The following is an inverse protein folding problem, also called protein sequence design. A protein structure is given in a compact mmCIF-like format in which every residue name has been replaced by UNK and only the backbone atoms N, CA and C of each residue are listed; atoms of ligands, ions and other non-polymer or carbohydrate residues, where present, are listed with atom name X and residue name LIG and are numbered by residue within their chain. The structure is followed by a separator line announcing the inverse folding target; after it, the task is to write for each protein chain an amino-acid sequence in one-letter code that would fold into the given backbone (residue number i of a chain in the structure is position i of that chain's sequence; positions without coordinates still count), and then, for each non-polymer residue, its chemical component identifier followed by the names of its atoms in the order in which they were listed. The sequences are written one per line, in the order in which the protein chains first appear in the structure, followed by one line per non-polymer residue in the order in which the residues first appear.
data_IF_870458574353
#
_entry.id   IF_870458574353
#
_cell.length_a   1.000
_cell.length_b   1.000
_cell.length_c   1.000
_cell.angle_alpha   90.00
_cell.angle_beta   90.00
_cell.angle_gamma   90.00
#
_symmetry.space_group_name_H-M   'P 1'
#
loop_
_entity.id
_entity.type
_entity.pdbx_description
1 polymer ?
#
# COMPACT_ATOMS: atom_id res chain seq x y z
N UNK A 1 -82.99 26.38 10.32
CA UNK A 1 -82.68 27.99 10.06
C UNK A 1 -81.49 27.93 10.87
N UNK A 2 -80.34 28.29 10.61
CA UNK A 2 -78.85 28.54 11.17
C UNK A 2 -77.58 27.79 10.80
N UNK A 3 -77.18 28.12 9.64
CA UNK A 3 -75.82 27.90 9.46
C UNK A 3 -74.86 28.39 10.47
N UNK A 4 -73.95 27.50 11.22
CA UNK A 4 -72.61 28.10 11.64
C UNK A 4 -71.65 27.44 10.91
N UNK A 5 -70.37 28.32 10.26
CA UNK A 5 -69.61 27.94 9.46
C UNK A 5 -68.24 27.86 10.28
N UNK A 6 -67.66 26.79 10.32
CA UNK A 6 -66.71 26.99 11.29
C UNK A 6 -65.40 26.62 10.20
N UNK A 7 -64.70 27.86 10.36
CA UNK A 7 -63.84 27.94 9.18
C UNK A 7 -62.46 27.43 10.00
N UNK A 8 -61.38 26.00 9.59
CA UNK A 8 -60.66 25.43 10.45
C UNK A 8 -59.52 26.00 9.50
N UNK A 9 -58.48 26.52 10.18
CA UNK A 9 -57.48 27.19 10.14
C UNK A 9 -56.65 25.81 10.00
N UNK A 10 -55.69 25.84 8.71
CA UNK A 10 -55.15 24.86 8.55
C UNK A 10 -54.00 25.68 8.65
N UNK A 11 -52.74 25.10 9.65
CA UNK A 11 -51.15 25.30 10.11
C UNK A 11 -50.24 24.26 9.39
N UNK A 12 -49.97 25.21 8.24
CA UNK A 12 -49.30 24.29 7.73
C UNK A 12 -47.77 24.45 8.21
N UNK A 13 -47.40 22.91 9.10
CA UNK A 13 -46.20 23.27 9.64
C UNK A 13 -45.23 22.85 8.36
N UNK A 14 -44.36 23.70 7.95
CA UNK A 14 -43.14 23.78 7.33
C UNK A 14 -41.96 23.26 8.31
N UNK A 15 -42.32 21.91 7.75
CA UNK A 15 -40.77 21.13 8.31
C UNK A 15 -39.73 21.49 7.80
N UNK A 16 -39.15 22.50 7.98
CA UNK A 16 -37.53 22.78 7.56
C UNK A 16 -36.82 21.77 8.16
N UNK A 17 -36.57 20.64 7.02
CA UNK A 17 -35.92 19.34 6.65
C UNK A 17 -34.91 20.28 6.68
N UNK A 18 -33.64 20.41 7.54
CA UNK A 18 -32.32 21.27 6.91
C UNK A 18 -31.26 19.88 6.44
N UNK A 19 -31.48 19.78 4.93
CA UNK A 19 -30.41 19.06 4.66
C UNK A 19 -29.48 20.11 5.18
N UNK A 20 -28.10 19.65 6.13
CA UNK A 20 -27.07 20.10 6.29
C UNK A 20 -26.27 19.48 5.12
N UNK A 21 -25.89 20.69 4.41
CA UNK A 21 -25.37 20.33 3.06
C UNK A 21 -23.79 20.36 3.46
N UNK A 22 -23.17 19.34 4.18
CA UNK A 22 -21.74 18.98 4.65
C UNK A 22 -21.13 19.26 3.29
N UNK A 23 -19.72 19.89 3.26
CA UNK A 23 -19.22 19.15 2.06
C UNK A 23 -18.33 17.88 2.50
N UNK A 24 -18.50 17.19 1.03
CA UNK A 24 -18.24 15.91 1.24
C UNK A 24 -16.19 16.07 0.55
N UNK A 25 -15.83 15.05 1.17
CA UNK A 25 -13.98 14.82 0.81
C UNK A 25 -14.33 13.11 0.28
N UNK A 26 -14.36 13.27 -0.96
CA UNK A 26 -13.90 11.73 -1.80
C UNK A 26 -12.67 11.45 -1.79
N UNK A 27 -12.30 10.19 -1.29
CA UNK A 27 -11.55 9.57 -1.17
C UNK A 27 -11.39 8.10 -1.92
N UNK A 28 -10.09 8.24 -2.76
CA UNK A 28 -10.22 6.57 -3.56
C UNK A 28 -9.16 6.12 -3.05
N UNK A 29 -8.74 5.06 -2.38
CA UNK A 29 -7.88 4.55 -1.50
C UNK A 29 -7.38 2.62 -1.82
N UNK A 30 -6.94 2.41 -1.12
CA UNK A 30 -6.64 1.25 -0.50
C UNK A 30 -7.97 0.37 0.30
N UNK A 31 -8.54 -0.55 0.23
CA UNK A 31 -8.98 -1.43 1.38
C UNK A 31 -8.09 -1.04 2.96
N UNK A 32 -8.94 -1.10 3.80
CA UNK A 32 -8.35 -0.78 5.57
C UNK A 32 -7.09 -0.02 5.30
N UNK A 33 -7.34 1.13 5.18
CA UNK A 33 -5.87 1.64 4.57
C UNK A 33 -5.64 3.26 5.38
N UNK A 34 -6.83 3.64 6.23
CA UNK A 34 -7.11 5.21 7.06
C UNK A 34 -7.83 4.97 8.04
N UNK A 35 -7.46 5.11 9.49
CA UNK A 35 -8.07 4.32 10.70
C UNK A 35 -9.27 5.31 10.25
N UNK A 36 -10.35 4.62 11.16
CA UNK A 36 -11.79 5.25 11.38
C UNK A 36 -11.57 6.20 12.39
N UNK A 37 -10.99 6.77 13.45
CA UNK A 37 -11.20 7.56 14.46
C UNK A 37 -10.10 8.81 13.72
N UNK A 38 -9.07 8.57 12.52
CA UNK A 38 -8.35 9.78 11.38
C UNK A 38 -9.81 10.14 10.81
N UNK A 39 -10.54 9.68 10.18
CA UNK A 39 -11.58 9.80 9.41
C UNK A 39 -12.71 10.67 10.29
N UNK A 40 -13.13 10.44 11.82
CA UNK A 40 -13.66 10.89 12.21
C UNK A 40 -13.96 12.16 12.78
N UNK A 41 -12.34 12.24 13.20
CA UNK A 41 -11.47 13.64 13.56
C UNK A 41 -11.49 14.45 12.87
N UNK A 42 -11.30 14.11 11.33
CA UNK A 42 -10.91 14.96 9.94
C UNK A 42 -12.58 15.53 10.21
N UNK A 43 -13.45 14.90 10.26
CA UNK A 43 -14.73 15.64 10.16
C UNK A 43 -15.61 16.00 10.63
N UNK A 44 -15.21 15.87 11.99
CA UNK A 44 -15.54 16.98 13.21
C UNK A 44 -14.49 18.25 13.22
N UNK A 45 -13.39 18.53 12.88
CA UNK A 45 -12.63 19.32 12.85
C UNK A 45 -12.79 20.24 11.48
N UNK A 46 -13.56 19.31 10.19
CA UNK A 46 -13.79 21.04 9.18
C UNK A 46 -15.20 20.76 8.99
N UNK A 47 -16.14 20.18 9.68
CA UNK A 47 -17.23 20.14 9.56
C UNK A 47 -17.73 19.38 8.51
N UNK A 48 -17.12 18.27 7.97
CA UNK A 48 -17.48 17.80 6.69
C UNK A 48 -18.01 15.78 6.53
N UNK A 49 -18.16 15.22 5.53
CA UNK A 49 -17.85 14.32 5.34
C UNK A 49 -17.04 13.21 4.74
N UNK A 50 -16.26 12.64 5.05
CA UNK A 50 -15.90 11.83 4.09
C UNK A 50 -16.22 10.45 3.74
N UNK A 51 -15.82 10.53 2.01
CA UNK A 51 -16.60 9.03 0.78
C UNK A 51 -15.49 8.40 0.94
N UNK A 52 -15.52 7.38 1.09
CA UNK A 52 -14.22 6.37 0.44
C UNK A 52 -14.65 5.54 -0.32
N UNK A 53 -14.21 5.28 -1.35
CA UNK A 53 -13.93 4.44 -2.61
C UNK A 53 -12.57 3.39 -2.02
N UNK A 54 -13.23 2.03 -2.71
CA UNK A 54 -11.26 1.46 -2.46
C UNK A 54 -11.29 0.78 -3.83
N UNK A 55 -10.03 0.71 -4.28
CA UNK A 55 -9.86 -0.40 -5.21
C UNK A 55 -8.77 -1.49 -4.59
N UNK A 56 -8.63 -2.88 -5.31
CA UNK A 56 -7.42 -3.66 -5.45
C UNK A 56 -6.13 -3.70 -5.94
N UNK A 57 -5.90 -2.57 -7.00
CA UNK A 57 -4.81 -2.65 -7.82
C UNK A 57 -4.91 -1.30 -8.61
N UNK A 58 -3.40 -0.92 -8.59
CA UNK A 58 -3.06 0.14 -9.63
C UNK A 58 -3.37 0.50 -11.34
N UNK A 59 -3.53 -1.17 -11.65
CA UNK A 59 -4.27 -1.29 -12.64
C UNK A 59 -5.68 -1.25 -12.64
N UNK A 60 -6.75 -1.33 -11.95
CA UNK A 60 -8.27 -1.30 -11.66
C UNK A 60 -8.03 0.50 -11.29
N UNK A 61 -7.92 0.89 -10.57
CA UNK A 61 -7.79 2.15 -10.34
C UNK A 61 -7.04 3.58 -11.58
N UNK A 62 -6.23 3.26 -12.30
CA UNK A 62 -5.89 3.97 -13.12
C UNK A 62 -6.74 3.19 -14.60
N UNK A 63 -7.06 2.47 -14.87
CA UNK A 63 -8.42 2.12 -16.14
C UNK A 63 -9.46 2.98 -15.72
N UNK A 64 -10.40 2.73 -14.26
CA UNK A 64 -11.21 2.87 -13.57
C UNK A 64 -11.54 5.31 -14.20
N UNK A 65 -10.24 5.70 -13.60
CA UNK A 65 -9.82 7.11 -13.90
C UNK A 65 -9.85 7.48 -15.47
N UNK A 66 -9.28 6.48 -16.49
CA UNK A 66 -8.83 6.78 -17.59
C UNK A 66 -10.26 6.51 -18.39
N UNK A 67 -11.21 5.85 -17.64
CA UNK A 67 -12.17 5.54 -18.16
C UNK A 67 -13.39 6.54 -17.73
N UNK A 68 -12.73 7.84 -17.53
CA UNK A 68 -14.18 8.88 -17.08
C UNK A 68 -14.48 8.91 -15.86
N UNK A 69 -13.53 8.21 -14.94
CA UNK A 69 -13.81 8.04 -13.49
C UNK A 69 -13.64 9.28 -12.71
N UNK A 70 -14.85 10.41 -12.56
CA UNK A 70 -14.45 11.61 -11.73
C UNK A 70 -15.28 11.61 -10.50
N UNK A 71 -15.10 12.79 -10.00
CA UNK A 71 -15.35 13.09 -8.39
C UNK A 71 -15.29 13.22 -7.22
N UNK A 72 -13.87 11.94 -7.12
CA UNK A 72 -12.69 12.24 -6.25
C UNK A 72 -11.80 13.23 -6.06
N UNK A 73 -11.49 13.89 -4.54
CA UNK A 73 -10.48 14.93 -4.40
C UNK A 73 -9.14 13.99 -4.22
N UNK A 74 -9.14 13.01 -3.39
CA UNK A 74 -7.70 12.56 -3.31
C UNK A 74 -8.02 10.74 -4.13
N UNK A 75 -6.49 10.91 -4.62
CA UNK A 75 -6.41 9.12 -4.74
C UNK A 75 -5.54 8.95 -4.22
N UNK A 76 -5.02 7.62 -3.83
CA UNK A 76 -3.99 7.69 -2.85
C UNK A 76 -3.29 6.03 -4.06
N UNK A 77 -2.64 6.52 -5.07
CA UNK A 77 -1.41 5.58 -5.69
C UNK A 77 -0.44 5.05 -5.72
N UNK A 78 -0.13 3.87 -5.53
CA UNK A 78 1.60 3.52 -5.40
C UNK A 78 2.82 4.78 -6.26
N UNK A 79 3.29 5.34 -5.71
CA UNK A 79 4.33 6.14 -6.23
C UNK A 79 5.13 6.16 -7.94
N UNK A 80 4.94 4.55 -8.64
CA UNK A 80 5.72 4.12 -9.98
C UNK A 80 3.88 4.90 -10.83
N UNK A 81 3.06 4.74 -10.15
CA UNK A 81 1.86 5.71 -11.09
C UNK A 81 2.13 6.47 -11.17
N UNK A 82 2.66 7.81 -10.62
CA UNK A 82 2.32 9.10 -10.53
C UNK A 82 2.79 9.92 -11.09
N UNK A 83 4.16 9.52 -11.97
CA UNK A 83 4.71 9.79 -13.20
C UNK A 83 3.46 9.63 -14.42
N UNK A 84 3.09 8.99 -14.65
CA UNK A 84 2.16 8.94 -15.54
C UNK A 84 0.85 9.39 -15.57
N UNK A 85 0.48 9.27 -14.57
CA UNK A 85 -0.96 10.29 -13.79
C UNK A 85 -0.76 11.82 -14.24
N UNK A 86 0.49 12.50 -13.96
CA UNK A 86 0.79 13.60 -13.96
C UNK A 86 0.95 13.91 -15.56
N UNK A 87 1.58 13.11 -16.03
CA UNK A 87 1.67 13.43 -17.87
C UNK A 87 0.31 13.41 -18.64
N UNK A 88 -0.51 12.41 -18.25
CA UNK A 88 -1.75 12.81 -18.83
C UNK A 88 -2.77 13.78 -18.08
N UNK A 89 -2.21 14.09 -16.93
CA UNK A 89 -3.12 15.89 -16.84
C UNK A 89 -4.10 14.87 -15.63
N UNK A 90 -3.95 13.91 -15.01
CA UNK A 90 -5.15 13.50 -14.22
C UNK A 90 -5.56 13.62 -12.63
N UNK A 91 -3.86 14.36 -12.49
CA UNK A 91 -3.69 15.14 -10.65
C UNK A 91 -3.13 16.22 -11.27
N UNK A 92 -3.27 17.17 -10.17
CA UNK A 92 -2.86 18.92 -10.08
C UNK A 92 -1.79 18.47 -9.02
N UNK A 93 -0.88 19.74 -9.43
CA UNK A 93 0.09 20.23 -8.48
C UNK A 93 -0.42 20.03 -7.26
N UNK A 94 0.18 19.91 -5.91
CA UNK A 94 0.09 20.05 -4.27
C UNK A 94 0.24 21.90 -4.37
N UNK A 95 -0.61 22.13 -3.79
CA UNK A 95 -0.46 23.79 -3.12
C UNK A 95 -0.09 23.16 -1.73
N UNK A 96 1.59 23.63 -1.10
CA UNK A 96 2.75 23.53 -0.26
C UNK A 96 1.71 24.88 0.93
N UNK A 97 1.35 25.71 0.24
CA UNK A 97 0.64 26.78 1.48
C UNK A 97 -0.10 26.24 2.30
N UNK A 98 -1.22 24.98 1.55
CA UNK A 98 -2.41 24.43 2.11
C UNK A 98 -2.33 23.33 2.94
N UNK A 99 -0.61 23.24 2.88
CA UNK A 99 0.07 21.98 3.61
C UNK A 99 1.27 21.73 3.85
N UNK A 100 1.54 22.85 5.28
CA UNK A 100 2.65 23.35 6.01
C UNK A 100 3.00 22.05 6.87
N UNK A 101 2.10 21.10 7.05
CA UNK A 101 3.02 19.99 8.10
C UNK A 101 3.53 19.24 7.30
N UNK A 102 3.67 18.73 5.88
CA UNK A 102 4.06 17.93 4.71
C UNK A 102 5.42 17.97 5.09
N UNK A 103 6.02 18.93 4.95
CA UNK A 103 7.57 19.89 4.55
C UNK A 103 8.01 19.87 6.35
N UNK A 104 6.56 20.12 7.22
CA UNK A 104 7.65 20.29 8.34
C UNK A 104 7.82 18.97 9.15
N UNK A 105 6.94 18.24 8.51
CA UNK A 105 6.78 16.78 9.68
C UNK A 105 7.59 15.59 8.63
N UNK A 106 7.76 15.88 7.77
CA UNK A 106 8.11 15.09 7.12
C UNK A 106 9.88 14.17 7.41
N UNK A 107 9.75 12.90 7.79
CA UNK A 107 11.12 11.94 8.43
C UNK A 107 11.97 11.97 6.74
N UNK A 108 13.03 12.64 7.22
CA UNK A 108 14.33 12.26 6.04
C UNK A 108 15.07 11.19 6.21
N UNK A 109 14.43 10.27 7.28
CA UNK A 109 14.96 8.70 6.69
C UNK A 109 14.39 8.11 5.55
N UNK A 110 13.15 8.73 5.08
CA UNK A 110 12.59 8.29 3.48
C UNK A 110 13.10 8.96 2.38
N UNK A 111 13.99 10.02 2.70
CA UNK A 111 13.97 10.94 1.69
C UNK A 111 14.88 10.54 0.33
N UNK A 112 15.81 9.73 0.71
CA UNK A 112 16.35 8.76 -0.43
C UNK A 112 15.34 8.14 -1.37
N UNK A 113 14.31 7.32 -0.74
CA UNK A 113 13.77 6.70 -1.41
C UNK A 113 12.52 6.68 -2.01
N UNK A 114 12.12 8.05 -1.54
CA UNK A 114 10.56 8.96 -2.46
C UNK A 114 10.89 9.26 -4.01
N UNK A 115 10.50 9.47 -4.91
CA UNK A 115 10.50 9.57 -6.62
C UNK A 115 10.16 10.77 -6.15
N UNK A 116 8.86 11.40 -6.22
CA UNK A 116 8.96 12.71 -6.43
C UNK A 116 9.86 13.77 -5.26
N UNK A 117 10.86 14.22 -5.08
CA UNK A 117 11.92 15.02 -3.92
C UNK A 117 11.24 16.51 -3.90
N UNK A 118 10.38 16.87 -4.78
CA UNK A 118 9.53 18.32 -4.29
C UNK A 118 8.16 17.96 -3.77
N UNK A 119 7.75 16.88 -3.57
CA UNK A 119 6.42 16.96 -3.38
C UNK A 119 5.26 17.80 -4.34
N UNK A 120 5.67 17.94 -5.85
CA UNK A 120 5.04 18.56 -6.41
C UNK A 120 3.29 18.23 -7.19
N UNK A 121 3.75 16.31 -7.47
CA UNK A 121 2.22 15.96 -7.81
C UNK A 121 1.54 14.77 -5.89
N UNK A 122 2.59 14.30 -5.39
CA UNK A 122 2.15 13.77 -4.53
C UNK A 122 3.20 13.46 -3.49
N UNK A 123 2.10 13.39 -2.11
CA UNK A 123 3.21 13.28 -0.56
C UNK A 123 2.44 12.13 -0.20
N UNK A 124 3.72 11.16 0.47
CA UNK A 124 4.08 9.97 0.41
C UNK A 124 3.05 9.73 1.69
N UNK A 125 2.30 8.61 2.27
CA UNK A 125 1.26 8.53 2.94
C UNK A 125 2.18 7.23 3.75
N UNK A 126 1.58 5.75 3.26
CA UNK A 126 2.57 4.70 3.90
C UNK A 126 3.80 4.08 2.92
N UNK A 127 4.59 3.30 4.20
CA UNK A 127 5.62 2.59 3.16
C UNK A 127 5.61 1.37 3.59
N UNK A 128 5.42 0.35 2.39
CA UNK A 128 5.58 -0.89 2.58
C UNK A 128 7.22 -1.55 2.15
N UNK A 129 7.20 -2.91 2.18
CA UNK A 129 8.57 -3.39 2.27
C UNK A 129 7.80 -4.59 1.58
N UNK A 130 8.64 -5.53 0.65
CA UNK A 130 8.30 -7.04 0.76
C UNK A 130 9.44 -7.80 1.03
N UNK A 131 9.03 -8.81 1.37
CA UNK A 131 9.59 -9.63 2.65
C UNK A 131 8.98 -11.21 2.21
N UNK A 132 9.67 -11.60 3.32
CA UNK A 132 9.07 -13.30 3.62
C UNK A 132 8.21 -13.30 4.47
N UNK A 133 6.99 -13.31 4.99
CA UNK A 133 6.42 -14.32 6.23
C UNK A 133 6.82 -15.48 6.14
N UNK A 134 7.43 -16.15 7.45
CA UNK A 134 7.39 -17.40 7.82
C UNK A 134 7.25 -17.99 9.20
N UNK A 135 6.63 -19.00 9.15
CA UNK A 135 6.80 -20.01 10.47
C UNK A 135 7.71 -20.57 10.69
N UNK A 136 8.03 -19.82 11.99
CA UNK A 136 9.21 -20.37 12.92
C UNK A 136 9.51 -21.98 13.21
N UNK A 137 8.28 -22.36 13.37
CA UNK A 137 8.11 -23.64 13.92
C UNK A 137 8.20 -24.91 12.40
N UNK A 138 8.33 -24.30 11.69
CA UNK A 138 8.28 -25.07 9.95
C UNK A 138 9.40 -24.95 9.33
N UNK A 139 9.91 -23.61 8.84
CA UNK A 139 10.83 -23.46 8.47
C UNK A 139 12.23 -24.21 8.44
N UNK A 140 13.22 -24.52 7.78
CA UNK A 140 13.97 -25.85 8.12
C UNK A 140 15.11 -24.93 9.00
N UNK A 141 15.21 -25.95 9.91
CA UNK A 141 16.23 -25.46 11.34
C UNK A 141 17.86 -24.85 10.82
N UNK A 142 18.30 -23.60 11.14
CA UNK A 142 19.30 -22.82 10.45
C UNK A 142 19.37 -22.62 8.90
N UNK A 143 18.01 -22.75 8.26
CA UNK A 143 17.44 -21.78 7.15
C UNK A 143 18.23 -20.17 7.26
N UNK A 144 18.30 -19.74 6.31
CA UNK A 144 18.60 -18.30 6.06
C UNK A 144 17.76 -17.57 5.85
N UNK A 145 16.31 -17.32 6.30
CA UNK A 145 15.00 -16.58 5.80
C UNK A 145 15.25 -15.46 5.36
N UNK A 146 16.89 -14.36 5.41
CA UNK A 146 16.65 -13.23 4.88
C UNK A 146 17.65 -13.43 3.43
N UNK A 147 17.65 -14.17 2.82
CA UNK A 147 17.76 -14.07 1.61
C UNK A 147 17.14 -15.10 0.12
N UNK A 148 17.31 -14.27 -0.43
CA UNK A 148 16.56 -15.03 -1.62
C UNK A 148 16.81 -16.50 -1.71
N UNK A 149 17.92 -16.88 -1.80
CA UNK A 149 18.52 -18.15 -2.13
C UNK A 149 17.29 -19.21 -1.02
N UNK A 150 17.04 -18.50 -0.04
CA UNK A 150 15.86 -19.36 0.84
C UNK A 150 14.75 -20.32 -0.26
N UNK A 151 14.52 -19.72 -1.34
CA UNK A 151 13.79 -20.35 -2.22
C UNK A 151 13.83 -21.45 -2.81
N UNK A 152 15.45 -21.57 -2.70
CA UNK A 152 15.59 -22.86 -3.58
C UNK A 152 16.24 -23.99 -2.24
N UNK A 153 15.81 -23.41 -1.18
CA UNK A 153 15.93 -24.92 0.05
C UNK A 153 14.65 -25.82 -0.75
N UNK A 154 15.65 -27.24 -0.61
CA UNK A 154 14.58 -28.07 -1.14
C UNK A 154 13.44 -29.18 -0.31
N UNK A 155 13.67 -28.55 1.29
CA UNK A 155 12.92 -29.03 2.22
C UNK A 155 11.90 -27.69 2.41
N UNK A 156 11.53 -27.23 1.33
CA UNK A 156 10.77 -26.15 1.31
C UNK A 156 9.83 -26.22 0.23
N UNK A 157 10.10 -27.68 -0.43
CA UNK A 157 8.97 -27.95 -1.87
C UNK A 157 7.94 -28.12 -1.32
N UNK A 158 7.09 -27.58 -2.68
CA UNK A 158 5.09 -27.28 -2.03
C UNK A 158 4.69 -26.25 -0.97
N UNK A 159 5.78 -25.69 -0.43
CA UNK A 159 5.73 -25.23 0.78
C UNK A 159 5.74 -23.55 0.61
N UNK A 160 5.73 -22.85 -0.20
CA UNK A 160 6.09 -21.38 -0.52
C UNK A 160 4.83 -21.07 -1.72
N UNK A 161 4.86 -19.73 -1.44
CA UNK A 161 3.79 -18.96 -1.90
C UNK A 161 4.66 -17.49 -2.37
N UNK A 162 4.18 -17.49 -3.60
CA UNK A 162 4.95 -15.85 -3.87
C UNK A 162 3.80 -15.36 -3.97
N UNK A 163 3.69 -14.11 -4.17
CA UNK A 163 3.57 -12.87 -4.72
C UNK A 163 2.45 -13.44 -6.23
N UNK A 164 1.42 -12.99 -6.30
CA UNK A 164 0.69 -12.90 -7.70
C UNK A 164 1.30 -11.34 -8.45
N UNK A 165 2.46 -11.13 -8.58
CA UNK A 165 2.93 -9.76 -9.08
C UNK A 165 4.29 -9.67 -9.78
N UNK A 166 4.37 -9.60 -10.88
CA UNK A 166 5.17 -9.32 -12.10
C UNK A 166 6.36 -8.81 -11.57
N UNK A 167 6.36 -7.56 -11.34
CA UNK A 167 7.64 -6.51 -10.83
C UNK A 167 7.72 -7.08 -9.30
N UNK A 168 7.25 -7.66 -8.11
CA UNK A 168 7.95 -8.32 -7.07
C UNK A 168 8.67 -9.71 -7.36
N UNK A 169 8.41 -10.42 -7.83
CA UNK A 169 8.93 -11.80 -8.10
C UNK A 169 10.34 -11.76 -8.94
N UNK A 170 9.70 -11.16 -10.34
CA UNK A 170 11.21 -10.78 -11.40
C UNK A 170 11.92 -9.99 -10.56
N UNK A 171 11.37 -8.89 -9.78
CA UNK A 171 11.96 -7.99 -8.55
C UNK A 171 12.95 -9.26 -7.99
N UNK A 172 12.70 -9.62 -7.46
CA UNK A 172 13.00 -10.59 -6.41
C UNK A 172 14.81 -11.18 -7.04
N UNK A 173 14.00 -11.90 -8.22
CA UNK A 173 15.17 -12.52 -9.30
C UNK A 173 16.52 -11.97 -9.21
N UNK A 174 16.42 -10.90 -9.76
CA UNK A 174 17.36 -9.92 -10.56
C UNK A 174 17.70 -9.10 -9.20
N UNK A 175 17.39 -9.33 -7.95
CA UNK A 175 17.83 -8.42 -6.81
C UNK A 175 18.94 -9.78 -5.92
N UNK A 176 18.24 -10.98 -6.35
CA UNK A 176 19.09 -12.10 -5.69
C UNK A 176 20.30 -12.27 -7.03
N UNK A 177 20.50 -12.07 -8.35
CA UNK A 177 21.58 -11.42 -9.23
C UNK A 177 22.47 -10.38 -9.06
N UNK A 178 22.05 -9.48 -8.18
CA UNK A 178 22.63 -8.54 -7.68
C UNK A 178 22.19 -7.06 -9.09
N UNK A 179 21.39 -7.49 -9.57
CA UNK A 179 20.93 -6.53 -10.75
C UNK A 179 19.84 -5.22 -9.99
N UNK A 180 19.46 -4.57 -10.90
CA UNK A 180 18.41 -3.58 -10.09
C UNK A 180 17.00 -3.99 -10.38
N UNK A 181 16.07 -4.11 -9.52
CA UNK A 181 14.71 -4.19 -9.55
C UNK A 181 13.88 -3.74 -11.02
N UNK A 182 14.56 -2.36 -11.01
CA UNK A 182 13.78 -2.09 -12.11
C UNK A 182 14.91 -2.09 -13.05
N UNK A 183 15.39 -3.03 -13.28
CA UNK A 183 16.38 -3.39 -14.54
C UNK A 183 15.38 -3.59 -15.80
N UNK A 184 15.73 -2.78 -16.89
CA UNK A 184 15.32 -2.95 -17.99
C UNK A 184 15.97 -3.75 -19.47
N UNK A 185 17.00 -4.40 -19.12
CA UNK A 185 17.84 -5.31 -19.90
C UNK A 185 17.55 -6.25 -19.55
N UNK A 186 17.39 -7.23 -21.20
CA UNK A 186 16.52 -8.19 -21.67
C UNK A 186 17.82 -9.29 -20.80
N UNK A 187 18.90 -9.36 -20.76
CA UNK A 187 19.56 -10.45 -20.31
C UNK A 187 19.50 -11.03 -19.09
N UNK A 188 19.45 -9.40 -18.62
CA UNK A 188 19.56 -9.57 -16.72
C UNK A 188 17.71 -10.02 -16.15
N UNK A 189 17.12 -9.81 -17.14
CA UNK A 189 15.60 -10.47 -17.29
C UNK A 189 15.57 -11.74 -17.46
N UNK A 190 15.98 -12.51 -18.49
CA UNK A 190 16.15 -13.80 -18.62
C UNK A 190 16.89 -14.54 -17.93
N UNK A 191 17.71 -13.99 -17.07
CA UNK A 191 18.60 -14.39 -16.00
C UNK A 191 17.83 -14.55 -14.70
N UNK A 192 17.43 -13.42 -14.75
CA UNK A 192 16.03 -13.58 -12.99
C UNK A 192 15.30 -14.48 -13.28
N UNK A 193 14.64 -14.57 -14.61
CA UNK A 193 13.34 -15.75 -14.88
C UNK A 193 14.43 -17.03 -15.00
N UNK A 194 15.44 -17.25 -15.60
CA UNK A 194 15.77 -18.62 -15.49
C UNK A 194 16.53 -18.78 -13.43
N UNK A 195 17.31 -17.83 -13.37
CA UNK A 195 16.68 -18.71 -11.44
C UNK A 195 15.54 -18.72 -10.60
N UNK A 196 14.56 -17.88 -10.97
CA UNK A 196 12.98 -18.22 -10.62
C UNK A 196 12.52 -19.09 -11.20
N UNK A 197 13.11 -20.10 -12.15
CA UNK A 197 12.39 -21.30 -12.65
C UNK A 197 13.47 -22.68 -11.93
N UNK A 198 14.50 -22.02 -11.18
CA UNK A 198 14.74 -23.08 -10.60
C UNK A 198 14.05 -23.00 -9.20
N UNK A 199 13.96 -22.00 -9.04
CA UNK A 199 13.10 -21.88 -6.82
C UNK A 199 11.32 -22.60 -7.47
N UNK A 200 11.07 -22.62 -8.70
CA UNK A 200 9.62 -22.92 -8.98
C UNK A 200 9.31 -24.33 -8.47
N UNK A 201 10.27 -25.19 -8.43
CA UNK A 201 10.09 -26.93 -7.68
C UNK A 201 9.42 -26.43 -6.37
N UNK A 202 9.77 -25.42 -5.42
CA UNK A 202 9.36 -24.89 -4.03
C UNK A 202 7.82 -24.65 -4.00
N UNK A 203 7.67 -23.50 -5.28
CA UNK A 203 6.61 -22.99 -5.09
C UNK A 203 5.28 -23.82 -5.62
N UNK A 204 4.57 -23.74 -4.54
CA UNK A 204 3.11 -24.56 -4.66
C UNK A 204 2.46 -23.41 -5.45
N UNK A 205 2.27 -21.87 -5.19
CA UNK A 205 1.35 -20.82 -6.22
C UNK A 205 1.76 -19.37 -5.97
N UNK A 206 1.11 -19.23 -7.21
CA UNK A 206 1.16 -17.23 -6.72
C UNK A 206 0.05 -17.38 -6.55
N UNK A 207 0.08 -15.94 -5.89
CA UNK A 207 -1.44 -15.37 -5.24
C UNK A 207 -1.00 -14.03 -4.26
N UNK A 208 -1.84 -13.17 -4.66
CA UNK A 208 -1.59 -11.50 -3.73
C UNK A 208 -2.01 -11.92 -2.39
N UNK A 209 -2.74 -12.57 -2.11
CA UNK A 209 -3.54 -12.08 -0.65
C UNK A 209 -2.92 -13.52 0.22
N UNK A 210 -3.20 -14.48 0.19
CA UNK A 210 -3.63 -15.77 0.65
C UNK A 210 -2.09 -16.17 1.76
N UNK A 211 -0.92 -15.17 1.60
CA UNK A 211 0.23 -15.62 2.54
C UNK A 211 -0.04 -15.21 4.10
N UNK A 212 -1.13 -14.17 4.03
CA UNK A 212 -2.01 -13.71 5.46
C UNK A 212 -2.33 -14.73 6.13
N UNK A 213 -3.45 -15.60 5.87
CA UNK A 213 -3.49 -16.46 5.88
C UNK A 213 -2.98 -18.18 5.90
N UNK A 214 -2.44 -17.95 5.00
CA UNK A 214 -1.64 -19.75 4.74
C UNK A 214 -0.89 -19.69 5.55
N UNK A 215 0.08 -18.88 5.76
CA UNK A 215 1.71 -19.07 6.34
C UNK A 215 0.85 -19.47 8.07
N UNK A 216 0.11 -18.50 8.97
CA UNK A 216 -0.52 -18.42 10.06
C UNK A 216 -1.12 -20.10 9.90
N UNK A 217 -1.85 -20.22 9.20
CA UNK A 217 -2.18 -21.95 9.19
C UNK A 217 -1.62 -22.72 9.38
N UNK A 218 -0.07 -23.03 8.62
CA UNK A 218 0.92 -23.44 8.01
C UNK A 218 0.48 -24.43 7.20
N UNK A 219 -0.27 -24.16 6.19
CA UNK A 219 -0.27 -24.74 5.03
C UNK A 219 0.99 -24.49 3.58
N UNK A 220 1.29 -23.10 4.11
CA UNK A 220 2.61 -22.55 3.40
C UNK A 220 3.19 -22.67 4.50
N UNK A 221 4.71 -22.76 4.29
CA UNK A 221 5.71 -22.65 5.43
C UNK A 221 6.47 -21.15 5.46
N UNK A 222 6.91 -20.79 4.12
CA UNK A 222 7.39 -19.47 3.60
C UNK A 222 6.59 -19.15 2.73
N UNK A 223 5.90 -17.23 2.62
CA UNK A 223 5.55 -16.89 1.84
C UNK A 223 6.02 -15.39 1.54
N UNK A 224 5.90 -15.13 -0.09
CA UNK A 224 6.10 -13.85 0.33
C UNK A 224 5.44 -12.79 -0.18
N UNK A 225 5.41 -11.46 0.90
CA UNK A 225 4.25 -10.72 0.78
C UNK A 225 4.82 -9.42 1.73
N UNK A 226 3.68 -8.57 1.67
CA UNK A 226 3.84 -7.08 1.92
C UNK A 226 4.23 -6.94 3.93
N UNK A 227 5.29 -6.52 4.09
CA UNK A 227 5.37 -6.05 5.62
C UNK A 227 3.63 -5.48 6.53
N UNK A 228 3.08 -4.98 5.38
CA UNK A 228 2.27 -4.00 6.79
C UNK A 228 1.29 -5.48 7.24
N UNK A 229 0.77 -5.90 5.90
CA UNK A 229 0.07 -7.08 6.35
C UNK A 229 0.13 -8.11 7.37
N UNK A 230 1.51 -8.88 7.23
CA UNK A 230 2.35 -9.71 8.07
C UNK A 230 2.30 -9.13 9.23
N UNK A 231 2.56 -8.15 9.91
CA UNK A 231 2.38 -7.06 10.41
C UNK A 231 1.54 -6.95 11.53
N UNK A 232 0.02 -7.05 10.71
CA UNK A 232 -1.28 -7.12 11.25
C UNK A 232 -1.47 -8.51 12.07
N UNK A 233 -0.77 -9.54 10.64
CA UNK A 233 -1.26 -11.35 11.35
C UNK A 233 0.11 -11.19 12.92
N UNK A 234 1.03 -10.72 13.15
CA UNK A 234 1.89 -10.16 13.86
C UNK A 234 1.88 -9.72 15.59
N UNK A 235 1.06 -8.61 14.95
CA UNK A 235 0.49 -7.91 16.34
C UNK A 235 -0.72 -8.01 16.41
N UNK A 236 -1.37 -8.79 16.02
CA UNK A 236 -3.23 -9.00 16.05
C UNK A 236 -3.82 -7.98 16.41
N UNK A 237 -5.44 -8.39 16.42
CA UNK A 237 -6.29 -7.37 16.66
C UNK A 237 -7.41 -8.31 18.02
N UNK A 238 -6.82 -7.83 19.21
CA UNK A 238 -7.85 -8.61 19.63
C UNK A 238 -9.40 -8.37 19.91
N UNK A 239 -9.59 -7.13 19.44
CA UNK A 239 -11.10 -6.51 19.51
C UNK A 239 -11.56 -6.99 18.18
N UNK A 240 -11.18 -7.52 17.43
CA UNK A 240 -11.54 -7.71 16.19
C UNK A 240 -11.67 -10.00 16.01
N UNK A 241 -11.04 -10.25 17.62
CA UNK A 241 -10.87 -11.63 17.85
C UNK A 241 -9.75 -12.00 16.86
N UNK A 242 -8.49 -11.65 16.50
CA UNK A 242 -7.47 -11.95 15.99
C UNK A 242 -6.64 -12.08 16.24
N UNK A 243 -5.85 -13.25 16.96
CA UNK A 243 -4.77 -12.65 18.11
C UNK A 243 -3.32 -13.04 17.94
N UNK A 244 -2.57 -12.08 18.50
CA UNK A 244 -1.18 -11.82 17.93
C UNK A 244 -0.50 -13.62 17.97
N UNK A 245 0.21 -13.22 16.68
CA UNK A 245 1.33 -14.70 16.45
C UNK A 245 2.19 -14.81 16.28
N UNK A 246 3.09 -14.94 17.72
CA UNK A 246 4.35 -14.56 17.71
C UNK A 246 5.52 -15.58 16.97
N UNK A 247 4.81 -16.78 17.11
CA UNK A 247 5.19 -17.83 15.89
C UNK A 247 5.84 -17.66 14.61
N UNK A 248 4.89 -16.23 13.51
CA UNK A 248 4.87 -16.16 12.82
C UNK A 248 6.39 -15.37 12.78
N UNK A 249 7.42 -14.81 11.54
CA UNK A 249 7.72 -14.20 11.33
C UNK A 249 8.05 -13.46 9.70
N UNK A 250 8.75 -12.10 9.81
CA UNK A 250 9.13 -11.57 8.41
C UNK A 250 10.29 -11.21 8.65
N UNK A 251 11.22 -11.42 7.52
CA UNK A 251 12.10 -11.57 7.15
C UNK A 251 12.50 -10.20 5.81
N UNK A 252 13.48 -9.39 5.61
CA UNK A 252 13.71 -9.07 4.60
C UNK A 252 15.59 -9.66 4.15
N UNK A 253 15.36 -9.90 3.04
CA UNK A 253 16.48 -10.37 2.10
C UNK A 253 18.11 -9.64 2.32
N UNK A 254 18.67 -9.95 2.87
CA UNK A 254 20.07 -8.67 2.74
C UNK A 254 20.62 -8.54 1.19
N UNK A 255 20.06 -8.91 0.04
CA UNK A 255 20.29 -9.19 -1.32
C UNK A 255 19.70 -7.74 -1.55
N UNK A 256 18.76 -7.58 -1.24
CA UNK A 256 17.58 -6.50 -1.51
C UNK A 256 16.29 -6.80 -1.28
N UNK A 257 15.44 -5.70 -1.49
CA UNK A 257 13.71 -6.08 -1.35
C UNK A 257 13.08 -4.78 -1.83
N UNK A 258 12.33 -4.55 -2.43
CA UNK A 258 10.83 -3.83 -2.63
C UNK A 258 10.96 -2.89 -2.02
N UNK A 259 10.66 -1.78 -2.18
CA UNK A 259 9.88 -0.65 -1.33
C UNK A 259 8.87 -0.27 -2.19
N UNK A 260 7.72 0.21 -1.38
CA UNK A 260 6.39 1.39 -1.99
C UNK A 260 6.03 1.76 -1.09
N UNK A 261 5.76 3.02 -1.88
CA UNK A 261 5.22 4.28 -1.45
C UNK A 261 3.77 4.28 -1.68
N UNK A 262 2.91 4.61 -0.89
CA UNK A 262 1.52 4.80 -1.52
C UNK A 262 1.67 6.48 -1.05
N UNK A 263 1.26 6.89 -2.30
CA UNK A 263 1.11 8.33 -1.91
C UNK A 263 -0.36 9.08 -2.20
N UNK A 264 -0.52 10.14 -1.66
CA UNK A 264 -1.78 11.33 -1.68
C UNK A 264 -1.26 11.85 -2.50
N UNK A 265 -2.43 12.17 -3.84
CA UNK A 265 -2.68 13.19 -4.99
C UNK A 265 -3.92 13.41 -4.94
N UNK A 266 -3.92 14.61 -5.40
CA UNK A 266 -5.67 15.47 -5.56
C UNK A 266 -5.40 15.40 -7.02
N UNK A 267 -6.82 15.03 -7.55
CA UNK A 267 -7.66 14.62 -8.73
C UNK A 267 -7.37 16.06 -9.48
N UNK A 268 -6.89 15.98 -10.73
CA UNK A 268 -7.19 17.22 -11.51
C UNK A 268 -8.39 17.76 -12.04
N UNK A 269 -9.59 17.20 -11.41
CA UNK A 269 -10.97 17.23 -11.45
C UNK A 269 -11.51 17.76 -9.79
N UNK A 270 -10.65 17.32 -9.04
CA UNK A 270 -11.34 17.96 -7.74
C UNK A 270 -12.43 18.73 -7.00
N UNK A 271 -13.30 18.36 -6.78
CA UNK A 271 -14.76 18.74 -6.39
C UNK A 271 -14.38 19.89 -5.28
N UNK A 272 -13.68 19.13 -4.07
CA UNK A 272 -13.33 20.26 -3.08
C UNK A 272 -11.38 20.05 -3.00
N UNK A 273 -10.92 21.12 -3.57
CA UNK A 273 -9.43 20.30 -4.05
C UNK A 273 -9.30 21.28 -2.46
N UNK A 274 -9.73 22.24 -1.54
CA UNK A 274 -9.49 22.86 -0.41
C UNK A 274 -9.29 22.04 0.53
N UNK A 275 -10.71 20.95 0.57
CA UNK A 275 -10.57 19.99 1.72
C UNK A 275 -9.81 18.70 1.30
N UNK A 276 -9.40 18.72 0.44
CA UNK A 276 -8.17 17.75 0.08
C UNK A 276 -6.81 18.24 0.57
N UNK A 277 -6.47 19.19 0.19
CA UNK A 277 -5.19 19.74 0.80
C UNK A 277 -5.31 19.37 2.43
N UNK A 278 -6.09 20.13 3.08
CA UNK A 278 -6.62 19.90 4.23
C UNK A 278 -6.49 18.40 5.21
N UNK A 279 -7.03 17.71 4.48
CA UNK A 279 -6.28 16.12 4.85
C UNK A 279 -5.27 15.83 4.67
N UNK A 280 -4.82 16.33 3.84
CA UNK A 280 -3.36 15.92 3.70
C UNK A 280 -2.15 15.92 4.57
N UNK A 281 -2.35 17.60 4.88
CA UNK A 281 -1.97 18.31 6.12
C UNK A 281 -1.94 17.88 7.31
N UNK A 282 -3.69 17.27 7.69
CA UNK A 282 -4.22 16.61 8.98
C UNK A 282 -3.48 15.44 9.30
N UNK A 283 -3.10 14.35 7.81
CA UNK A 283 -2.85 13.09 8.60
C UNK A 283 -1.24 13.35 8.40
N UNK A 284 -0.85 14.44 8.21
CA UNK A 284 0.95 14.85 8.88
C UNK A 284 0.99 15.47 10.42
N UNK A 285 0.12 15.57 10.88
CA UNK A 285 -0.07 15.65 12.63
C UNK A 285 0.35 14.63 13.10
N UNK A 286 1.43 14.54 13.88
CA UNK A 286 1.85 14.12 14.42
C UNK A 286 1.48 12.65 15.31
N UNK A 287 0.10 12.83 15.98
CA UNK A 287 -0.75 11.68 16.83
C UNK A 287 -1.63 11.01 15.54
N UNK A 288 -2.32 12.15 14.71
CA UNK A 288 -2.92 11.63 13.54
C UNK A 288 -2.17 10.67 12.88
N UNK A 289 -0.54 10.57 12.47
CA UNK A 289 -0.08 9.70 12.13
C UNK A 289 0.30 8.17 12.41
N UNK A 290 0.52 8.53 13.83
CA UNK A 290 0.28 7.53 15.19
C UNK A 290 -0.08 6.50 14.77
N UNK A 291 -2.02 6.94 15.12
CA UNK A 291 -3.08 6.44 14.88
C UNK A 291 -3.41 5.44 13.42
N UNK A 292 -2.84 6.36 12.43
CA UNK A 292 -2.91 5.64 11.42
C UNK A 292 -1.67 4.60 11.20
N UNK A 293 -0.25 4.73 11.38
CA UNK A 293 0.63 3.56 11.58
C UNK A 293 0.35 2.34 12.26
N UNK A 294 -0.65 2.79 13.41
CA UNK A 294 -0.90 1.83 14.57
C UNK A 294 -1.90 0.35 14.07
N UNK A 295 -2.92 1.39 13.11
CA UNK A 295 -3.85 0.74 11.96
C UNK A 295 -3.04 -0.05 11.16
N UNK A 296 -2.59 0.57 10.18
CA UNK A 296 -1.75 -0.33 9.27
C UNK A 296 -1.03 -1.35 9.15
N UNK A 297 -0.53 -1.31 10.52
CA UNK A 297 0.78 -1.63 11.31
C UNK A 297 1.44 -1.50 10.17
N UNK A 298 2.04 -0.29 9.71
CA UNK A 298 3.35 0.10 8.88
C UNK A 298 4.15 1.55 8.86
N UNK A 299 5.09 1.95 8.62
CA UNK A 299 5.42 3.32 8.82
C UNK A 299 4.67 4.17 7.36
N UNK A 300 4.46 5.64 8.32
CA UNK A 300 4.11 6.49 7.22
C UNK A 300 5.44 7.29 7.67
N UNK A 301 6.07 8.73 6.48
CA UNK A 301 7.18 9.32 6.52
C UNK A 301 7.34 10.45 7.46
N UNK A 302 6.28 10.32 8.64
CA UNK A 302 6.47 11.56 9.30
C UNK A 302 6.67 11.61 10.88
N UNK A 303 7.89 12.28 10.92
CA UNK A 303 8.95 11.84 11.79
C UNK A 303 8.00 11.91 13.42
N UNK A 304 7.25 13.11 13.57
CA UNK A 304 6.95 13.44 14.95
C UNK A 304 5.69 12.47 15.12
N UNK A 305 4.91 11.57 14.38
CA UNK A 305 4.04 10.45 14.60
C UNK A 305 5.52 8.87 14.97
N UNK A 306 6.02 8.81 14.05
CA UNK A 306 7.09 7.62 14.10
C UNK A 306 7.47 7.94 15.78
N UNK A 307 8.18 9.24 16.38
CA UNK A 307 9.00 9.69 17.71
C UNK A 307 8.13 9.21 18.57
N UNK A 308 6.42 9.19 18.32
CA UNK A 308 5.25 9.35 19.54
C UNK A 308 5.21 7.74 19.76
N UNK A 309 5.22 6.73 18.61
CA UNK A 309 4.86 5.21 18.65
C UNK A 309 5.94 4.43 19.54
N UNK A 310 5.22 3.65 20.72
CA UNK A 310 5.95 3.03 21.50
C UNK A 310 7.20 2.59 21.23
N UNK A 311 8.38 2.31 21.46
CA UNK A 311 9.67 1.98 21.23
C UNK A 311 10.01 0.55 20.49
N UNK A 312 8.90 -0.16 20.78
CA UNK A 312 9.06 -2.11 20.62
C UNK A 312 8.10 -2.41 19.33
N UNK A 313 7.12 -1.62 18.95
CA UNK A 313 6.08 -1.40 18.29
C UNK A 313 6.99 -0.62 16.97
N UNK A 314 7.42 0.76 17.58
CA UNK A 314 8.31 1.35 16.36
C UNK A 314 8.92 0.72 15.46
N UNK A 315 10.19 -0.33 16.53
CA UNK A 315 11.28 -1.33 16.20
C UNK A 315 10.70 -2.42 14.90
N UNK A 316 9.57 -2.35 15.25
CA UNK A 316 8.54 -3.81 14.34
C UNK A 316 8.29 -3.06 12.84
N UNK A 317 8.22 -1.70 13.04
CA UNK A 317 7.52 -1.48 11.51
C UNK A 317 8.58 -0.32 10.91
N UNK A 318 9.33 0.33 11.77
CA UNK A 318 10.62 1.23 10.80
C UNK A 318 11.65 0.66 10.78
N UNK A 319 12.06 0.13 10.01
CA UNK A 319 13.96 0.13 9.12
C UNK A 319 14.61 0.58 9.78
N UNK A 320 15.53 0.25 10.39
CA UNK A 320 17.10 0.81 10.95
C UNK A 320 17.79 1.74 9.29
N UNK A 321 18.49 2.56 9.34
CA UNK A 321 18.86 2.94 8.11
C UNK A 321 19.60 2.19 7.23
N UNK A 322 20.55 1.17 7.70
CA UNK A 322 21.31 0.65 6.92
C UNK A 322 20.56 -0.75 6.34
N UNK A 323 19.25 -1.13 6.69
CA UNK A 323 18.59 -1.91 6.70
C UNK A 323 17.88 -1.47 5.30
N UNK A 324 17.53 -0.24 5.48
CA UNK A 324 16.29 0.61 4.57
C UNK A 324 17.36 0.75 3.21
N UNK A 325 18.78 1.08 3.72
CA UNK A 325 19.38 1.59 2.65
C UNK A 325 19.09 0.52 1.18
N UNK A 326 19.50 -0.99 1.50
CA UNK A 326 19.40 -2.08 0.80
C UNK A 326 18.03 -2.43 -0.25
N UNK A 327 17.36 -1.20 0.56
CA UNK A 327 15.37 -1.78 -0.40
C UNK A 327 15.77 -0.79 -1.82
N UNK A 328 15.02 -1.02 -2.96
CA UNK A 328 14.62 -0.37 -3.77
C UNK A 328 12.89 -0.25 -4.30
N UNK A 329 13.27 1.51 -4.86
CA UNK A 329 11.66 1.53 -4.77
C UNK A 329 11.44 1.30 -6.63
N UNK A 330 10.22 0.47 -6.75
CA UNK A 330 9.83 0.16 -7.70
C UNK A 330 9.51 1.67 -8.69
N UNK A 331 9.48 1.54 -9.98
CA UNK A 331 9.47 3.05 -11.01
C UNK A 331 9.19 2.31 -11.83
N UNK A 332 7.98 3.29 -12.24
CA UNK A 332 6.87 2.93 -13.62
C UNK A 332 8.21 3.03 -14.79
N UNK A 333 7.76 2.43 -15.93
CA UNK A 333 8.18 1.72 -17.10
C UNK A 333 7.54 2.77 -18.13
N UNK A 334 6.94 4.16 -17.83
CA UNK A 334 6.44 4.87 -18.51
C UNK A 334 6.97 5.57 -20.33
N UNK A 335 6.05 5.20 -21.20
CA UNK A 335 7.09 5.77 -22.14
C UNK A 335 7.94 4.25 -23.16
N UNK A 336 7.88 3.20 -22.35
CA UNK A 336 8.69 2.15 -22.61
C UNK A 336 7.78 0.89 -23.02
N UNK A 337 6.60 0.67 -23.76
CA UNK A 337 5.82 -0.37 -24.03
C UNK A 337 6.75 -1.32 -24.43
N UNK A 338 7.97 -1.45 -24.70
CA UNK A 338 8.51 -2.54 -25.29
C UNK A 338 9.45 -3.75 -23.62
N UNK A 339 9.84 -2.36 -22.82
CA UNK A 339 9.71 -3.17 -21.53
C UNK A 339 8.84 -4.01 -20.63
N UNK A 340 7.46 -3.38 -20.86
CA UNK A 340 6.85 -3.79 -20.17
C UNK A 340 6.10 -5.21 -20.86
N UNK A 341 5.91 -5.38 -22.30
CA UNK A 341 5.91 -6.21 -23.27
C UNK A 341 6.86 -7.90 -22.69
N UNK A 342 8.19 -6.80 -22.39
CA UNK A 342 9.14 -8.19 -22.11
C UNK A 342 8.96 -8.58 -20.67
N UNK A 343 8.49 -8.40 -19.42
CA UNK A 343 8.20 -8.49 -18.42
C UNK A 343 7.21 -9.27 -18.96
N UNK A 344 5.85 -9.17 -19.40
CA UNK A 344 4.76 -9.62 -19.31
C UNK A 344 5.34 -11.07 -20.18
N UNK A 345 5.78 -11.16 -21.30
CA UNK A 345 6.24 -12.43 -21.58
C UNK A 345 7.40 -13.19 -20.49
N UNK A 346 8.08 -12.51 -19.95
CA UNK A 346 9.01 -13.16 -18.49
C UNK A 346 8.05 -13.59 -17.92
N UNK A 347 7.00 -12.89 -17.26
CA UNK A 347 6.33 -14.00 -16.28
C UNK A 347 5.38 -15.13 -16.68
N UNK A 348 4.35 -14.60 -18.25
CA UNK A 348 4.00 -15.87 -18.85
C UNK A 348 4.84 -17.11 -18.63
N UNK A 349 6.07 -17.39 -18.79
CA UNK A 349 7.17 -18.26 -19.23
C UNK A 349 7.31 -18.77 -17.09
N UNK A 350 7.00 -17.73 -16.35
CA UNK A 350 7.19 -17.99 -14.94
C UNK A 350 6.30 -18.95 -14.39
N UNK A 351 5.23 -18.12 -14.84
CA UNK A 351 3.38 -18.86 -14.62
C UNK A 351 3.22 -20.15 -15.59
N UNK A 352 3.91 -20.24 -16.72
CA UNK A 352 3.71 -21.61 -17.54
C UNK A 352 4.27 -22.71 -16.89
N UNK A 353 5.05 -22.76 -16.33
CA UNK A 353 6.44 -23.80 -15.89
C UNK A 353 5.12 -24.45 -14.26
N UNK A 354 4.48 -25.83 -14.78
CA UNK A 354 3.86 -26.37 -13.55
C UNK A 354 5.32 -26.61 -12.78
N UNK A 355 4.79 -26.77 -11.47
CA UNK A 355 5.44 -27.43 -9.99
C UNK A 355 5.61 -28.61 -10.74
N UNK A 356 6.33 -29.26 -10.61
CA UNK A 356 6.74 -31.05 -10.96
C UNK A 356 6.92 -31.61 -9.75
N UNK A 357 5.56 -31.11 -9.14
CA UNK A 357 5.32 -31.82 -7.12
C UNK A 357 4.76 -33.68 -7.36
N UNK A 358 6.05 -34.09 -7.88
CA UNK A 358 5.98 -35.11 -7.63
C UNK A 358 6.06 -35.73 -6.59
#
# INVERSE_FOLDING_TARGET
MNNLKLAGLAAALIAAGGCSNHEELHIYTWCDYIAPEVIQGFEKKHNCRVVIDTFDSNEAMYAKLKAGGTGYDIIMPSSYQIAQMAKEGMIAPIDHSECPNVKKNFDDLFAKQILDKTFKYSVPYAVTYTGFAYDKNKVPKGADVETWAILGNPELRGRVSLLDDIREVIGGGLMYLGYSINSTNRVEIDAAVGQILKWRENVRKFDGESYKTEVPAGSTWLGLGYSTDIMQVIVGDEEAGAPARVDIGFALPKEGFAIAFDEMVVAAGAPNPALAHAFIDYVYEGEVAKANMEFICGPMPVKPGIDALDPDYRALIVLKPDVLGRGQVLKGFDGHPEVIELYNKAWDKVKATEARLK
#
